data_IF_979424112443
#
_entry.id   IF_979424112443
#
_cell.length_a   1.000
_cell.length_b   1.000
_cell.length_c   1.000
_cell.angle_alpha   90.00
_cell.angle_beta   90.00
_cell.angle_gamma   90.00
#
_symmetry.space_group_name_H-M   'P 1'
#
loop_
_entity.id
_entity.type
_entity.pdbx_description
1 polymer ?
#
# COMPACT_ATOMS: atom_id res chain seq x y z
N UNK A 1 -0.38 -24.07 -13.73
CA UNK A 1 -1.68 -25.26 -14.53
C UNK A 1 -2.57 -25.59 -12.92
N UNK A 2 -2.14 -25.89 -12.31
CA UNK A 2 -2.80 -26.29 -10.63
C UNK A 2 -4.19 -25.85 -10.85
N UNK A 3 -4.01 -24.07 -10.62
CA UNK A 3 -5.15 -23.50 -10.52
C UNK A 3 -6.51 -23.74 -11.08
N UNK A 4 -6.21 -23.55 -12.55
CA UNK A 4 -6.98 -24.41 -13.88
C UNK A 4 -7.57 -25.69 -13.98
N UNK A 5 -7.23 -26.74 -12.90
CA UNK A 5 -7.89 -27.62 -12.67
C UNK A 5 -9.28 -27.58 -12.34
N UNK A 6 -9.40 -26.41 -11.45
CA UNK A 6 -11.17 -26.20 -10.71
C UNK A 6 -11.37 -25.17 -11.26
N UNK A 7 -11.31 -24.60 -12.49
CA UNK A 7 -11.88 -23.77 -13.09
C UNK A 7 -12.92 -24.59 -13.99
N UNK A 8 -14.15 -23.94 -14.32
CA UNK A 8 -14.98 -24.65 -14.95
C UNK A 8 -14.54 -25.06 -17.03
N UNK A 9 -13.15 -24.71 -17.15
CA UNK A 9 -12.94 -24.68 -18.68
C UNK A 9 -14.05 -24.42 -19.69
N UNK A 10 -14.87 -23.48 -20.02
CA UNK A 10 -15.55 -23.29 -20.59
C UNK A 10 -15.39 -21.80 -21.44
N UNK A 11 -14.40 -21.64 -20.91
CA UNK A 11 -13.94 -19.59 -21.58
C UNK A 11 -14.72 -18.80 -21.88
N UNK A 12 -16.16 -18.56 -20.98
CA UNK A 12 -17.07 -17.71 -21.79
C UNK A 12 -16.90 -16.45 -21.71
N UNK A 13 -16.04 -16.26 -21.03
CA UNK A 13 -15.47 -14.52 -20.92
C UNK A 13 -16.06 -13.59 -19.83
N UNK A 14 -17.29 -14.12 -18.76
CA UNK A 14 -18.35 -13.91 -18.40
C UNK A 14 -17.22 -13.83 -17.11
N UNK A 15 -16.19 -13.60 -16.41
CA UNK A 15 -15.77 -13.43 -15.44
C UNK A 15 -14.15 -11.81 -15.67
N UNK A 16 -14.36 -11.50 -17.35
CA UNK A 16 -13.74 -10.20 -17.73
C UNK A 16 -12.18 -10.97 -18.65
N UNK A 17 -12.22 -12.01 -18.06
CA UNK A 17 -11.06 -12.68 -19.31
C UNK A 17 -11.27 -13.32 -20.05
N UNK A 18 -10.76 -13.40 -21.63
CA UNK A 18 -10.96 -14.14 -22.60
C UNK A 18 -10.94 -15.50 -22.41
N UNK A 19 -10.09 -16.27 -21.61
CA UNK A 19 -10.16 -17.50 -21.25
C UNK A 19 -10.38 -18.22 -19.60
N UNK A 20 -10.51 -19.46 -19.00
CA UNK A 20 -9.86 -19.60 -17.69
C UNK A 20 -8.33 -19.87 -17.73
N UNK A 21 -8.02 -20.43 -18.45
CA UNK A 21 -6.14 -20.11 -18.46
C UNK A 21 -6.00 -18.62 -18.00
N UNK A 22 -6.28 -17.70 -18.65
CA UNK A 22 -5.92 -16.46 -18.90
C UNK A 22 -6.63 -15.89 -16.65
N UNK A 23 -7.69 -15.75 -16.63
CA UNK A 23 -8.37 -16.21 -15.37
C UNK A 23 -7.49 -16.96 -14.32
N UNK A 24 -6.91 -17.95 -14.23
CA UNK A 24 -6.09 -18.52 -13.51
C UNK A 24 -4.77 -18.20 -13.44
N UNK A 25 -4.42 -17.18 -14.77
CA UNK A 25 -3.20 -16.69 -14.04
C UNK A 25 -3.43 -15.12 -13.27
N UNK A 26 -4.40 -14.59 -13.56
CA UNK A 26 -5.00 -13.34 -12.90
C UNK A 26 -5.13 -14.30 -11.01
N UNK A 27 -6.00 -14.83 -11.38
CA UNK A 27 -5.68 -15.72 -9.81
C UNK A 27 -4.91 -15.74 -8.75
N UNK A 28 -3.63 -16.16 -9.62
CA UNK A 28 -2.46 -16.14 -9.07
C UNK A 28 -1.67 -14.73 -8.63
N UNK A 29 -2.07 -14.07 -9.17
CA UNK A 29 -1.54 -12.60 -9.45
C UNK A 29 -2.41 -12.03 -8.37
N UNK A 30 -3.22 -12.45 -7.91
CA UNK A 30 -4.49 -11.89 -7.29
C UNK A 30 -4.97 -10.55 -7.41
N UNK A 31 -4.91 -10.24 -9.34
CA UNK A 31 -5.38 -9.11 -10.24
C UNK A 31 -7.18 -9.71 -9.85
N UNK A 32 -7.33 -10.51 -9.89
CA UNK A 32 -8.78 -11.18 -9.80
C UNK A 32 -8.99 -12.38 -8.79
N UNK A 33 -9.92 -12.21 -8.22
CA UNK A 33 -11.12 -12.78 -7.20
C UNK A 33 -12.02 -14.10 -7.78
N UNK A 34 -11.61 -15.01 -6.48
CA UNK A 34 -12.57 -16.32 -7.58
C UNK A 34 -14.04 -15.69 -7.21
N UNK A 35 -14.41 -15.05 -6.74
CA UNK A 35 -16.01 -14.57 -6.47
C UNK A 35 -16.12 -13.85 -7.98
N UNK A 36 -15.58 -13.63 -8.64
CA UNK A 36 -15.61 -12.76 -10.07
C UNK A 36 -15.48 -13.86 -11.33
N UNK A 37 -15.82 -14.99 -11.40
CA UNK A 37 -16.01 -16.11 -11.99
C UNK A 37 -17.64 -16.70 -11.73
N UNK A 38 -18.52 -16.19 -12.28
CA UNK A 38 -20.40 -16.70 -12.06
C UNK A 38 -20.55 -17.60 -11.75
N UNK A 39 -19.27 -19.03 -13.06
CA UNK A 39 -19.30 -20.69 -13.34
C UNK A 39 -18.85 -20.71 -11.52
N UNK A 40 -17.84 -20.78 -11.34
CA UNK A 40 -17.71 -21.47 -10.18
C UNK A 40 -18.48 -21.44 -8.61
N UNK A 41 -19.77 -20.45 -8.81
CA UNK A 41 -20.64 -20.01 -7.63
C UNK A 41 -21.90 -20.87 -7.68
N UNK A 42 -22.03 -21.74 -9.00
CA UNK A 42 -22.78 -22.43 -9.31
C UNK A 42 -22.88 -23.88 -8.48
N UNK A 43 -23.93 -24.88 -8.04
CA UNK A 43 -23.46 -25.99 -6.96
C UNK A 43 -22.95 -27.16 -7.38
N UNK A 44 -22.99 -26.91 -8.28
CA UNK A 44 -22.21 -28.14 -9.41
C UNK A 44 -20.41 -28.30 -9.57
N UNK A 45 -20.49 -26.72 -8.97
CA UNK A 45 -18.58 -26.28 -8.44
C UNK A 45 -18.39 -26.30 -7.36
N UNK A 46 -18.94 -26.39 -6.38
CA UNK A 46 -19.04 -26.02 -4.78
C UNK A 46 -18.10 -26.74 -4.68
N UNK A 47 -17.64 -27.80 -4.74
CA UNK A 47 -16.39 -28.57 -4.59
C UNK A 47 -15.06 -28.42 -4.85
N UNK A 48 -15.02 -28.19 -6.03
CA UNK A 48 -14.02 -27.33 -6.56
C UNK A 48 -13.71 -26.18 -6.19
N UNK A 49 -14.59 -24.92 -5.84
CA UNK A 49 -14.57 -23.75 -5.22
C UNK A 49 -13.81 -23.71 -4.37
N UNK A 50 -14.40 -24.94 -2.75
CA UNK A 50 -14.13 -24.87 -1.58
C UNK A 50 -12.59 -24.84 -2.03
N UNK A 51 -11.76 -26.47 -2.95
CA UNK A 51 -10.37 -26.80 -3.13
C UNK A 51 -9.87 -25.79 -3.64
N UNK A 52 -10.40 -24.68 -4.73
CA UNK A 52 -9.95 -24.14 -5.23
C UNK A 52 -9.34 -22.47 -4.19
N UNK A 53 -10.24 -22.23 -3.18
CA UNK A 53 -10.41 -21.61 -2.03
C UNK A 53 -9.44 -21.97 -1.26
N UNK A 54 -8.73 -22.86 -0.87
CA UNK A 54 -7.89 -23.37 -0.12
C UNK A 54 -6.19 -23.47 -0.86
N UNK A 55 -6.55 -23.85 -1.72
CA UNK A 55 -5.13 -23.46 -2.87
C UNK A 55 -5.17 -22.61 -2.92
N UNK A 56 -5.49 -21.71 -3.10
CA UNK A 56 -5.43 -19.37 -3.11
C UNK A 56 -5.07 -18.97 -2.20
N UNK A 57 -5.30 -19.71 -0.93
CA UNK A 57 -5.65 -19.31 0.14
C UNK A 57 -4.12 -18.54 0.81
N UNK A 58 -3.23 -17.74 1.37
CA UNK A 58 -2.27 -17.14 1.71
C UNK A 58 -1.28 -17.78 2.93
N UNK A 59 -0.28 -18.17 2.86
CA UNK A 59 0.26 -18.91 3.93
C UNK A 59 0.21 -18.04 4.67
N UNK A 60 0.03 -16.67 4.80
CA UNK A 60 -0.11 -15.85 6.41
C UNK A 60 -1.41 -15.51 6.05
N UNK A 61 -2.39 -15.75 7.02
CA UNK A 61 -3.79 -15.70 6.88
C UNK A 61 -4.14 -14.10 6.70
N UNK A 62 -4.82 -13.42 6.07
CA UNK A 62 -5.78 -12.32 6.07
C UNK A 62 -6.59 -12.11 7.40
N UNK A 63 -6.35 -10.99 7.84
CA UNK A 63 -7.07 -10.32 9.05
C UNK A 63 -7.34 -9.03 7.84
N UNK A 64 -9.07 -8.66 8.57
CA UNK A 64 -9.59 -7.39 7.80
C UNK A 64 -9.82 -6.38 9.22
N UNK A 65 -9.94 -5.13 9.38
CA UNK A 65 -9.80 -4.21 10.55
C UNK A 65 -10.72 -3.45 10.14
N UNK A 66 -11.89 -3.01 10.46
CA UNK A 66 -12.66 -2.01 10.24
C UNK A 66 -13.64 -2.80 9.03
N UNK A 67 -14.99 -1.33 8.71
CA UNK A 67 -15.83 -1.83 7.40
C UNK A 67 -15.78 -0.58 6.42
N UNK A 68 -16.08 -1.10 5.47
CA UNK A 68 -16.44 -0.39 4.24
C UNK A 68 -15.39 0.05 3.52
N UNK A 69 -15.33 0.88 3.03
CA UNK A 69 -14.22 1.28 1.83
C UNK A 69 -12.88 1.98 2.53
N UNK A 70 -12.70 1.74 4.08
CA UNK A 70 -11.75 2.41 4.64
C UNK A 70 -11.01 1.04 5.52
N UNK A 71 -11.70 0.09 5.30
CA UNK A 71 -11.62 -1.26 5.97
C UNK A 71 -9.64 -1.45 5.41
N UNK A 72 -8.98 -1.70 6.61
CA UNK A 72 -7.57 -2.26 6.19
C UNK A 72 -7.46 -3.81 6.19
N UNK A 73 -6.79 -4.35 5.36
CA UNK A 73 -6.11 -6.21 5.30
C UNK A 73 -5.07 -6.08 5.50
N UNK A 74 -4.53 -6.51 6.68
CA UNK A 74 -2.74 -7.02 7.36
C UNK A 74 -2.84 -8.63 6.49
N UNK A 75 -1.43 -9.08 6.78
CA UNK A 75 -1.27 -10.43 6.67
C UNK A 75 -1.43 -10.74 4.78
N UNK A 76 -1.58 -11.86 4.84
CA UNK A 76 -1.72 -12.16 3.39
C UNK A 76 -0.30 -12.92 2.08
N UNK A 77 0.63 -12.50 3.20
CA UNK A 77 2.27 -13.14 2.30
C UNK A 77 2.26 -14.49 2.05
N UNK A 78 2.44 -14.86 0.92
CA UNK A 78 2.95 -16.49 0.64
C UNK A 78 4.49 -16.50 0.39
N UNK A 79 5.40 -15.56 0.63
CA UNK A 79 6.56 -15.88 0.01
C UNK A 79 7.53 -14.98 1.83
N UNK A 80 8.56 -15.30 1.91
CA UNK A 80 9.72 -14.15 3.12
C UNK A 80 10.36 -13.38 2.29
N UNK A 81 10.55 -13.41 1.06
CA UNK A 81 11.19 -12.18 -0.04
C UNK A 81 10.23 -12.12 -1.15
N UNK A 82 10.69 -10.47 -0.88
CA UNK A 82 9.36 -9.94 -2.03
C UNK A 82 10.23 -9.83 -3.26
N UNK A 83 11.38 -10.54 -3.76
CA UNK A 83 12.09 -11.02 -5.03
C UNK A 83 11.39 -12.40 -5.31
N UNK A 84 10.83 -13.04 -4.96
CA UNK A 84 10.43 -14.28 -5.31
C UNK A 84 8.47 -13.65 -5.83
N UNK A 85 7.96 -12.80 -5.14
CA UNK A 85 6.36 -12.40 -5.32
C UNK A 85 6.22 -11.23 -4.49
N UNK A 86 5.43 -10.57 -5.16
CA UNK A 86 5.12 -9.08 -4.54
C UNK A 86 4.65 -9.30 -3.20
N UNK A 87 4.32 -8.51 -2.31
CA UNK A 87 4.19 -8.38 -0.61
C UNK A 87 2.65 -7.40 -1.65
N UNK A 88 1.15 -8.23 -0.77
CA UNK A 88 0.09 -7.88 -1.20
C UNK A 88 -0.21 -6.61 -0.23
N UNK A 89 -0.30 -7.26 1.18
CA UNK A 89 -1.00 -6.00 2.03
C UNK A 89 -0.06 -5.27 2.76
N UNK A 90 0.17 -3.64 2.21
CA UNK A 90 1.14 -3.08 2.87
C UNK A 90 0.85 -2.62 4.41
N UNK A 91 1.95 -2.81 5.07
CA UNK A 91 1.68 -2.65 6.32
C UNK A 91 0.88 -1.35 7.04
N UNK A 92 0.21 -1.70 7.90
CA UNK A 92 -0.64 -0.67 8.21
C UNK A 92 -0.30 -0.14 9.04
N UNK A 93 -0.56 1.07 9.09
CA UNK A 93 0.00 2.28 10.45
C UNK A 93 -0.82 2.40 10.70
N UNK A 94 -0.84 2.27 12.68
CA UNK A 94 -2.19 3.00 13.57
C UNK A 94 -1.30 4.16 14.43
N UNK A 95 -1.74 5.19 14.56
CA UNK A 95 -1.54 6.17 15.42
C UNK A 95 -2.17 6.16 16.83
N UNK A 96 -1.76 6.64 17.58
CA UNK A 96 -1.84 6.83 19.06
C UNK A 96 -2.82 7.83 19.13
N UNK A 97 -4.24 7.61 20.52
CA UNK A 97 -4.63 8.84 20.67
C UNK A 97 -5.17 8.22 22.33
N UNK A 98 -4.64 8.77 23.21
CA UNK A 98 -5.79 8.31 24.75
C UNK A 98 -6.29 9.15 25.30
N UNK A 99 -7.02 8.23 26.63
CA UNK A 99 -8.44 8.58 26.75
C UNK A 99 -8.29 9.59 28.02
N UNK A 100 -7.05 10.05 28.57
CA UNK A 100 -6.77 11.04 29.47
C UNK A 100 -6.30 12.49 28.27
N UNK A 101 -6.41 12.75 26.94
CA UNK A 101 -6.41 14.02 26.44
C UNK A 101 -7.30 14.87 26.73
N UNK A 102 -6.95 16.18 26.23
CA UNK A 102 -7.87 16.88 26.40
C UNK A 102 -8.99 16.71 25.09
N UNK A 103 -10.40 16.87 25.16
CA UNK A 103 -11.15 17.02 23.93
C UNK A 103 -10.33 17.44 22.50
N UNK A 104 -10.17 19.11 23.09
CA UNK A 104 -9.79 19.80 21.98
C UNK A 104 -8.49 19.07 21.19
N UNK A 105 -7.45 18.58 22.12
CA UNK A 105 -6.23 17.86 21.39
C UNK A 105 -6.44 16.92 20.88
N UNK A 106 -7.23 15.84 21.36
CA UNK A 106 -7.97 14.55 20.53
C UNK A 106 -8.54 14.83 19.68
N UNK A 107 -9.63 15.54 19.29
CA UNK A 107 -10.27 16.04 17.79
C UNK A 107 -9.12 16.73 17.13
N UNK A 108 -8.03 17.33 17.31
CA UNK A 108 -7.23 18.16 16.60
C UNK A 108 -6.24 16.82 15.99
N UNK A 109 -5.92 15.85 16.69
CA UNK A 109 -4.92 14.80 16.69
C UNK A 109 -5.38 13.65 16.00
N UNK A 110 -6.69 13.76 15.81
CA UNK A 110 -7.56 12.81 15.24
C UNK A 110 -7.82 13.28 13.43
N UNK A 111 -7.94 14.83 13.50
CA UNK A 111 -7.88 15.36 12.29
C UNK A 111 -6.79 15.66 11.65
N UNK A 112 -5.84 15.55 12.42
CA UNK A 112 -4.33 15.54 11.72
C UNK A 112 -4.06 14.14 10.95
N UNK A 113 -4.09 12.92 11.64
CA UNK A 113 -4.00 11.65 10.93
C UNK A 113 -5.30 11.50 9.78
N UNK A 114 -6.65 11.98 10.05
CA UNK A 114 -7.17 11.17 8.92
C UNK A 114 -7.20 12.17 7.58
N UNK A 115 -6.58 13.26 7.58
CA UNK A 115 -6.62 14.36 6.84
C UNK A 115 -4.85 14.18 6.00
N UNK A 116 -4.16 13.62 6.98
CA UNK A 116 -2.83 13.39 6.28
C UNK A 116 -2.66 13.14 4.96
N UNK A 117 -2.63 13.60 4.46
CA UNK A 117 -2.16 13.66 2.46
C UNK A 117 -0.78 14.03 1.51
N UNK A 118 0.00 13.37 1.29
CA UNK A 118 0.66 13.39 0.67
C UNK A 118 0.82 13.18 -0.74
N UNK A 119 1.46 13.57 -2.04
CA UNK A 119 1.29 12.97 -3.04
C UNK A 119 2.68 12.71 -3.63
N UNK A 120 2.91 11.50 -4.13
CA UNK A 120 4.01 10.65 -4.09
C UNK A 120 3.99 9.45 -5.33
N UNK A 121 4.35 9.92 -6.55
CA UNK A 121 4.90 9.27 -8.28
C UNK A 121 3.40 9.01 -8.26
N UNK A 122 2.26 9.81 -8.51
CA UNK A 122 1.25 9.75 -8.72
C UNK A 122 -0.19 8.63 -8.09
N UNK A 123 0.34 9.05 -6.88
CA UNK A 123 -0.53 8.26 -5.77
C UNK A 123 -0.42 8.93 -4.18
N UNK A 124 -1.16 8.95 -3.10
CA UNK A 124 -1.28 9.61 -2.06
C UNK A 124 -0.92 8.38 -0.84
N UNK A 125 0.22 9.25 -0.37
CA UNK A 125 0.37 8.64 0.64
C UNK A 125 -0.51 9.32 1.88
N UNK A 126 -1.35 7.97 2.43
CA UNK A 126 -2.08 8.10 3.61
C UNK A 126 -1.91 7.79 5.06
N UNK A 127 -2.74 8.10 5.98
CA UNK A 127 -2.44 7.44 7.09
C UNK A 127 -3.74 6.40 7.28
N UNK A 128 -3.13 5.05 8.11
CA UNK A 128 -4.27 4.14 8.10
C UNK A 128 -5.28 3.62 9.16
N UNK A 129 -4.73 3.85 10.22
CA UNK A 129 -5.39 3.74 11.39
C UNK A 129 -5.61 4.19 12.76
N UNK A 130 -6.52 4.07 13.69
CA UNK A 130 -6.10 5.33 14.79
C UNK A 130 -6.26 3.83 15.99
N UNK A 131 -5.32 3.97 17.09
CA UNK A 131 -4.82 3.00 18.06
C UNK A 131 -5.52 4.42 19.80
N UNK A 132 -6.47 3.78 19.98
CA UNK A 132 -7.60 4.34 21.39
C UNK A 132 -6.70 3.80 22.68
N UNK A 133 -6.11 4.39 23.46
CA UNK A 133 -4.88 3.46 24.39
C UNK A 133 -5.52 3.99 25.30
N UNK A 134 -6.30 3.25 26.57
CA UNK A 134 -6.79 3.44 28.22
C UNK A 134 -4.93 3.68 28.88
N UNK A 135 -5.06 4.87 29.02
CA UNK A 135 -3.89 5.07 30.42
C UNK A 135 -5.02 5.90 31.73
N UNK A 136 -6.19 5.60 31.56
CA UNK A 136 -6.57 5.91 32.69
C UNK A 136 -7.19 4.42 33.52
N UNK A 137 -7.24 3.55 32.96
CA UNK A 137 -7.82 2.09 33.18
C UNK A 137 -9.72 2.36 33.70
N UNK A 138 -10.34 3.56 33.29
CA UNK A 138 -11.55 3.71 33.52
C UNK A 138 -12.48 3.19 32.32
N UNK A 139 -13.47 2.88 32.62
CA UNK A 139 -14.50 2.49 31.58
C UNK A 139 -14.77 3.18 30.54
N UNK A 140 -15.78 4.28 31.33
CA UNK A 140 -16.77 5.42 30.89
C UNK A 140 -15.53 6.33 30.46
N UNK A 141 -14.74 6.84 31.05
CA UNK A 141 -13.51 7.88 30.29
C UNK A 141 -13.21 7.35 28.84
N UNK A 142 -12.51 5.78 28.69
CA UNK A 142 -12.72 4.99 27.94
C UNK A 142 -13.57 4.91 26.43
N UNK A 143 -15.09 4.70 26.95
CA UNK A 143 -15.79 4.66 26.05
C UNK A 143 -16.07 5.92 25.59
N UNK A 144 -16.41 6.77 26.57
CA UNK A 144 -16.43 8.69 26.08
C UNK A 144 -15.11 8.80 24.78
N UNK A 145 -13.84 8.24 24.98
CA UNK A 145 -12.57 8.87 24.30
C UNK A 145 -13.69 8.00 22.53
N UNK A 146 -13.86 6.47 22.69
CA UNK A 146 -14.19 5.75 21.82
C UNK A 146 -14.91 6.30 21.01
N UNK A 147 -15.91 6.93 21.74
CA UNK A 147 -17.08 7.77 21.07
C UNK A 147 -16.66 8.70 20.28
N UNK A 148 -16.08 10.06 20.94
CA UNK A 148 -15.86 11.10 20.40
C UNK A 148 -15.03 10.50 18.87
N UNK A 149 -13.96 10.04 18.97
CA UNK A 149 -12.89 9.41 18.06
C UNK A 149 -13.53 9.04 16.93
N UNK A 150 -14.92 8.07 16.93
CA UNK A 150 -15.91 7.05 16.37
C UNK A 150 -16.65 8.49 15.66
N UNK A 151 -16.84 9.27 15.94
CA UNK A 151 -17.72 10.21 15.47
C UNK A 151 -16.84 11.12 15.00
N UNK A 152 -16.05 11.26 15.27
CA UNK A 152 -14.77 12.41 14.20
C UNK A 152 -14.29 11.59 13.12
N UNK A 153 -13.95 10.15 12.57
CA UNK A 153 -13.47 9.59 11.90
C UNK A 153 -14.12 8.40 11.46
N UNK A 154 -14.03 7.96 9.94
CA UNK A 154 -14.60 6.68 9.08
C UNK A 154 -13.03 5.29 9.55
N UNK A 155 -11.49 6.10 9.72
CA UNK A 155 -10.53 5.36 10.02
C UNK A 155 -10.63 3.79 11.02
N UNK A 156 -9.97 3.20 10.57
CA UNK A 156 -10.52 1.46 11.76
C UNK A 156 -9.88 1.99 12.76
N UNK A 157 -10.31 1.66 13.86
CA UNK A 157 -9.62 2.06 15.33
C UNK A 157 -9.02 0.37 16.22
N UNK A 158 -8.22 0.53 16.89
CA UNK A 158 -7.62 -0.67 17.75
C UNK A 158 -8.04 0.36 18.63
N UNK A 159 -8.70 -0.82 19.82
CA UNK A 159 -9.01 -1.00 21.00
C UNK A 159 -7.86 -1.24 21.98
N UNK A 160 -6.96 -0.10 22.87
CA UNK A 160 -5.81 -0.81 23.57
C UNK A 160 -6.28 -0.99 25.00
N UNK A 161 -6.34 -2.14 25.34
CA UNK A 161 -5.96 -2.26 27.09
C UNK A 161 -6.17 -3.50 27.43
N UNK A 162 -5.50 -3.65 28.74
CA UNK A 162 -4.99 -5.27 29.16
C UNK A 162 -6.45 -5.49 30.25
N UNK A 163 -7.21 -4.62 30.09
CA UNK A 163 -8.19 -4.37 31.43
C UNK A 163 -9.65 -5.04 30.50
N UNK A 164 -10.42 -6.09 30.54
CA UNK A 164 -11.28 -6.60 29.96
C UNK A 164 -12.63 -5.52 29.99
N UNK A 165 -13.21 -5.06 30.92
CA UNK A 165 -13.71 -3.93 31.15
C UNK A 165 -13.99 -3.08 30.59
N UNK A 166 -12.73 -2.43 30.30
CA UNK A 166 -11.97 -1.39 29.44
C UNK A 166 -12.49 -1.74 27.93
N UNK A 167 -12.15 -2.42 27.82
CA UNK A 167 -12.74 -3.27 26.02
C UNK A 167 -13.70 -3.37 25.89
N UNK A 168 -14.79 -4.06 27.10
CA UNK A 168 -16.22 -3.75 26.42
C UNK A 168 -16.86 -2.51 26.67
N UNK A 169 -16.54 -1.66 27.66
CA UNK A 169 -16.74 -0.72 27.21
C UNK A 169 -16.64 0.07 25.52
N UNK A 170 -15.11 0.56 25.22
CA UNK A 170 -15.37 0.38 23.83
C UNK A 170 -15.69 -0.17 22.37
N UNK A 171 -15.83 -1.41 23.09
CA UNK A 171 -17.10 -2.14 22.10
C UNK A 171 -18.52 -2.60 21.93
N UNK A 172 -18.86 -2.13 22.86
CA UNK A 172 -20.43 -1.07 23.14
C UNK A 172 -20.80 -0.15 22.07
N UNK A 173 -19.65 0.72 22.21
CA UNK A 173 -19.49 1.71 21.20
C UNK A 173 -19.55 1.48 19.60
N UNK A 174 -18.31 0.90 19.86
CA UNK A 174 -17.75 0.62 18.09
C UNK A 174 -17.40 -0.89 17.49
N UNK A 175 -18.32 -2.08 18.18
CA UNK A 175 -18.40 -3.38 17.95
C UNK A 175 -18.54 -3.83 16.94
N UNK A 176 -19.68 -2.90 16.14
CA UNK A 176 -20.18 -3.02 14.87
C UNK A 176 -19.38 -2.30 13.71
N UNK A 177 -18.15 -1.92 14.10
CA UNK A 177 -17.31 -1.00 13.06
C UNK A 177 -16.25 -2.30 12.71
N UNK A 178 -16.20 -3.37 13.25
CA UNK A 178 -15.13 -3.93 13.21
C UNK A 178 -13.16 -3.76 13.69
N UNK A 179 -13.59 -3.17 14.60
CA UNK A 179 -12.25 -3.00 15.87
C UNK A 179 -11.05 -3.59 16.10
N UNK A 180 -10.12 -3.90 15.93
CA UNK A 180 -9.50 -4.95 16.49
C UNK A 180 -9.13 -4.88 18.05
N UNK A 181 -8.63 -5.48 18.44
CA UNK A 181 -8.20 -5.41 20.50
C UNK A 181 -6.87 -5.75 20.23
N UNK A 182 -6.54 -4.86 21.17
CA UNK A 182 -5.07 -4.99 22.27
C UNK A 182 -5.45 -4.99 23.66
N UNK A 183 -5.41 -6.06 24.35
CA UNK A 183 -4.73 -7.59 23.82
C UNK A 183 -5.02 -8.61 24.87
N UNK A 184 -5.30 -9.79 24.21
CA UNK A 184 -5.11 -11.03 25.22
C UNK A 184 -3.78 -11.06 25.54
N UNK A 185 -3.91 -11.69 26.91
CA UNK A 185 -2.57 -12.40 27.34
C UNK A 185 -2.82 -13.20 28.31
N UNK A 186 -2.00 -14.26 29.15
CA UNK A 186 -2.10 -15.18 30.08
C UNK A 186 -2.89 -15.00 30.84
N UNK A 187 -2.67 -14.22 30.81
CA UNK A 187 -3.72 -13.37 32.49
C UNK A 187 -5.25 -13.28 32.09
N UNK A 188 -5.71 -12.43 30.97
CA UNK A 188 -7.14 -12.17 30.92
C UNK A 188 -7.57 -12.46 29.49
N UNK A 189 -6.75 -13.90 29.16
CA UNK A 189 -7.47 -14.23 27.64
C UNK A 189 -9.05 -15.13 27.67
N UNK A 190 -9.44 -15.17 28.89
CA UNK A 190 -10.76 -16.09 29.00
C UNK A 190 -11.97 -14.51 28.88
N UNK A 191 -11.23 -13.80 29.54
CA UNK A 191 -12.75 -12.54 29.27
C UNK A 191 -12.12 -11.71 27.65
N UNK A 192 -11.00 -11.74 27.48
CA UNK A 192 -10.74 -11.53 25.78
C UNK A 192 -11.31 -12.28 25.00
N UNK A 193 -11.65 -13.48 25.06
CA UNK A 193 -11.70 -14.31 24.07
C UNK A 193 -13.49 -14.30 23.78
N UNK A 194 -14.18 -13.92 25.41
CA UNK A 194 -15.72 -14.07 25.31
C UNK A 194 -16.10 -12.78 24.88
N UNK A 195 -15.07 -11.61 24.73
CA UNK A 195 -15.65 -10.32 23.96
C UNK A 195 -15.24 -11.01 22.58
N UNK A 196 -14.38 -10.95 22.13
CA UNK A 196 -14.16 -11.78 20.71
C UNK A 196 -15.42 -12.51 19.80
N UNK A 197 -15.93 -13.01 20.63
CA UNK A 197 -17.21 -13.92 20.35
C UNK A 197 -17.95 -13.11 20.62
N UNK A 198 -18.27 -12.40 21.28
CA UNK A 198 -19.18 -11.61 21.52
C UNK A 198 -19.63 -10.54 20.42
N UNK A 199 -18.57 -9.91 20.16
CA UNK A 199 -18.21 -8.92 18.94
C UNK A 199 -18.09 -9.24 17.74
N UNK A 200 -17.64 -10.63 17.68
CA UNK A 200 -16.65 -11.02 16.16
C UNK A 200 -15.80 -10.12 15.87
N UNK A 201 -15.03 -9.64 16.86
CA UNK A 201 -13.90 -8.48 16.61
C UNK A 201 -11.91 -9.38 16.33
N UNK A 202 -11.67 -9.04 15.62
CA UNK A 202 -9.95 -9.31 15.54
C UNK A 202 -9.27 -9.07 16.59
N UNK A 203 -8.35 -9.88 17.39
CA UNK A 203 -7.95 -10.08 18.17
C UNK A 203 -6.01 -10.40 18.15
N UNK A 204 -5.56 -8.92 19.18
CA UNK A 204 -4.05 -8.92 19.15
C UNK A 204 -3.60 -10.29 20.29
N UNK A 205 -3.05 -11.17 20.32
CA UNK A 205 -2.77 -12.27 21.07
C UNK A 205 -1.06 -11.57 21.88
N UNK A 206 -1.11 -11.12 22.76
CA UNK A 206 0.69 -10.12 23.03
C UNK A 206 1.11 -11.10 24.36
N UNK A 207 2.39 -12.18 23.72
CA UNK A 207 3.30 -12.38 25.23
C UNK A 207 4.56 -12.20 24.44
N UNK A 208 4.75 -11.28 25.15
CA UNK A 208 6.72 -10.18 25.38
C UNK A 208 7.79 -11.43 25.19
N UNK A 209 8.46 -11.64 24.05
CA UNK A 209 9.40 -13.01 23.99
C UNK A 209 8.93 -14.04 24.44
N UNK A 210 7.82 -14.57 24.54
CA UNK A 210 7.79 -15.81 24.84
C UNK A 210 6.55 -16.51 23.72
N UNK A 211 7.70 -17.16 22.90
CA UNK A 211 6.51 -17.49 21.71
C UNK A 211 5.63 -18.48 21.94
N UNK A 212 6.16 -18.96 22.83
CA UNK A 212 5.45 -20.54 23.30
C UNK A 212 4.25 -20.55 23.97
N UNK A 213 4.30 -19.43 25.08
CA UNK A 213 2.82 -19.02 25.49
C UNK A 213 1.52 -18.03 24.38
N UNK A 214 2.81 -17.59 23.07
CA UNK A 214 2.14 -17.02 22.22
C UNK A 214 1.32 -17.98 21.37
N UNK A 215 1.98 -19.03 20.78
CA UNK A 215 1.22 -20.07 20.22
C UNK A 215 0.35 -20.47 21.06
N UNK A 216 0.46 -20.75 22.19
CA UNK A 216 -0.50 -21.34 23.00
C UNK A 216 -1.68 -20.98 23.10
N UNK A 217 -1.64 -19.48 23.32
CA UNK A 217 -2.89 -18.76 23.46
C UNK A 217 -3.42 -18.82 21.65
N UNK A 218 -2.69 -18.78 20.92
CA UNK A 218 -3.20 -18.89 19.20
C UNK A 218 -3.86 -19.94 18.96
N UNK A 219 -3.13 -21.44 19.23
CA UNK A 219 -3.92 -22.48 19.44
C UNK A 219 -5.53 -22.50 20.12
N UNK A 220 -5.62 -21.81 21.24
CA UNK A 220 -6.87 -21.86 22.11
C UNK A 220 -7.56 -21.54 22.04
N UNK A 221 -7.32 -19.79 20.89
CA UNK A 221 -8.20 -18.90 20.48
C UNK A 221 -8.88 -19.67 19.52
N UNK A 222 -8.36 -20.44 18.43
CA UNK A 222 -8.65 -21.25 17.19
C UNK A 222 -9.84 -22.09 17.60
N UNK A 223 -9.37 -22.98 18.87
CA UNK A 223 -10.38 -24.03 19.35
C UNK A 223 -11.76 -23.17 19.67
N UNK A 224 -11.81 -22.16 19.95
CA UNK A 224 -12.90 -21.45 20.51
C UNK A 224 -13.74 -21.00 19.05
N UNK A 225 -12.60 -21.21 18.07
CA UNK A 225 -13.74 -20.57 16.52
C UNK A 225 -12.93 -18.88 16.27
N UNK A 226 -11.90 -18.61 16.75
CA UNK A 226 -11.72 -17.36 16.52
C UNK A 226 -10.57 -17.27 15.15
N UNK A 227 -10.70 -17.19 14.21
CA UNK A 227 -9.98 -17.01 12.68
C UNK A 227 -9.67 -15.34 12.85
N UNK A 228 -9.49 -14.50 13.40
CA UNK A 228 -9.00 -13.17 13.11
C UNK A 228 -8.24 -12.86 14.02
N UNK A 229 -7.03 -13.30 13.84
CA UNK A 229 -6.00 -12.98 15.35
C UNK A 229 -4.82 -12.39 14.68
N UNK A 230 -4.42 -11.64 15.42
CA UNK A 230 -2.77 -10.56 15.14
C UNK A 230 -2.00 -11.06 16.26
N UNK A 231 -0.15 -11.66 15.97
CA UNK A 231 0.22 -12.00 17.30
C UNK A 231 1.27 -10.61 17.25
N UNK A 232 1.41 -10.77 18.56
CA UNK A 232 2.31 -9.51 18.90
C UNK A 232 3.28 -10.19 19.71
N UNK A 233 4.64 -10.69 19.62
CA UNK A 233 5.35 -11.02 20.38
C UNK A 233 6.41 -10.09 21.38
N UNK A 234 6.35 -9.13 21.34
CA UNK A 234 6.46 -7.55 21.99
C UNK A 234 7.34 -7.23 21.32
N UNK A 235 7.28 -5.73 21.38
CA UNK A 235 8.39 -4.71 20.72
C UNK A 235 9.34 -4.12 21.40
N UNK A 236 10.60 -4.47 21.72
CA UNK A 236 11.87 -3.55 22.44
C UNK A 236 12.18 -2.34 21.95
N UNK A 237 12.52 -1.76 21.85
CA UNK A 237 13.00 -0.50 20.97
C UNK A 237 14.84 -0.54 20.82
N UNK A 238 15.18 -1.02 22.07
CA UNK A 238 16.58 -1.03 21.58
C UNK A 238 17.53 -2.26 22.53
N UNK A 239 19.14 -2.26 22.35
CA UNK A 239 19.72 -3.27 22.88
C UNK A 239 19.81 -4.73 22.25
N UNK A 240 19.87 -5.42 22.93
CA UNK A 240 19.75 -7.07 22.94
C UNK A 240 18.09 -7.63 22.67
N UNK A 241 17.16 -6.84 23.19
CA UNK A 241 16.53 -7.18 23.12
C UNK A 241 15.44 -6.56 21.67
N UNK A 242 15.81 -5.64 21.08
CA UNK A 242 15.35 -5.02 20.22
C UNK A 242 15.97 -6.72 18.68
N UNK A 243 16.97 -7.01 18.86
CA UNK A 243 17.61 -7.97 18.04
C UNK A 243 16.59 -9.59 18.41
N UNK A 244 16.39 -9.42 19.52
CA UNK A 244 15.33 -10.82 20.19
C UNK A 244 13.82 -10.23 19.82
N UNK A 245 13.51 -9.06 19.77
CA UNK A 245 12.43 -9.10 18.72
C UNK A 245 12.23 -9.51 17.45
N UNK A 246 13.30 -8.79 16.56
CA UNK A 246 13.93 -9.25 15.37
C UNK A 246 13.76 -10.60 15.12
N UNK A 247 14.39 -10.88 16.02
CA UNK A 247 14.80 -12.84 15.66
C UNK A 247 13.50 -13.48 15.81
N UNK A 248 12.63 -13.18 16.55
CA UNK A 248 11.00 -13.69 16.72
C UNK A 248 10.06 -13.16 15.54
N UNK A 249 10.06 -12.32 15.19
CA UNK A 249 9.66 -11.77 13.75
C UNK A 249 9.60 -12.64 12.79
N UNK A 250 11.06 -12.92 12.67
CA UNK A 250 11.20 -13.88 11.54
C UNK A 250 10.75 -15.33 11.91
N UNK A 251 11.49 -15.59 12.98
CA UNK A 251 10.68 -17.29 13.42
C UNK A 251 9.20 -17.57 13.06
N UNK A 252 8.53 -16.89 13.47
CA UNK A 252 6.88 -16.55 13.28
C UNK A 252 6.60 -16.94 11.96
N UNK A 253 7.61 -15.67 11.03
CA UNK A 253 7.12 -15.10 10.09
C UNK A 253 7.70 -16.78 9.20
N UNK A 254 9.08 -17.66 9.17
CA UNK A 254 9.48 -18.53 8.82
C UNK A 254 8.33 -19.46 9.05
N UNK A 255 8.42 -19.95 10.20
CA UNK A 255 7.16 -21.09 10.36
C UNK A 255 5.97 -20.61 9.81
N UNK A 256 5.45 -20.01 9.57
CA UNK A 256 4.22 -19.87 8.61
C UNK A 256 4.34 -20.03 7.11
N UNK A 257 5.63 -19.75 6.86
CA UNK A 257 5.79 -19.47 5.61
C UNK A 257 6.27 -21.00 4.86
N UNK A 258 7.39 -21.32 5.52
CA UNK A 258 8.95 -22.12 5.26
C UNK A 258 8.23 -23.41 5.72
N UNK A 259 7.68 -23.69 6.97
CA UNK A 259 7.58 -24.65 7.97
C UNK A 259 6.36 -25.39 7.80
N UNK A 260 5.41 -24.43 7.14
CA UNK A 260 3.81 -24.81 7.32
C UNK A 260 2.57 -25.04 8.79
N UNK A 261 3.64 -24.45 9.48
CA UNK A 261 2.95 -24.48 11.16
C UNK A 261 1.26 -23.20 10.80
N UNK A 262 0.69 -23.25 9.95
CA UNK A 262 -1.08 -22.53 10.40
C UNK A 262 -1.38 -22.59 11.11
N UNK A 263 -1.12 -22.85 12.37
CA UNK A 263 -1.65 -22.20 13.68
C UNK A 263 -1.08 -21.37 14.55
N UNK A 264 0.32 -20.83 13.70
CA UNK A 264 0.78 -19.42 13.92
C UNK A 264 1.25 -18.77 12.79
N UNK A 265 0.41 -19.15 11.97
CA UNK A 265 0.42 -18.29 10.37
C UNK A 265 -0.55 -17.10 10.56
N UNK A 266 -0.08 -15.97 10.93
CA UNK A 266 -0.86 -14.80 11.78
C UNK A 266 -0.21 -14.02 11.44
N UNK A 267 -0.59 -12.62 10.90
CA UNK A 267 -0.33 -11.34 10.77
C UNK A 267 0.30 -10.73 12.24
N UNK A 268 1.47 -10.60 12.10
CA UNK A 268 2.33 -9.94 13.40
C UNK A 268 2.50 -8.34 13.47
N UNK A 269 2.18 -7.92 14.75
CA UNK A 269 1.89 -6.80 15.47
C UNK A 269 3.17 -6.38 15.95
N UNK A 270 3.77 -5.50 15.47
CA UNK A 270 4.79 -4.22 16.22
C UNK A 270 4.53 -2.89 17.09
N UNK A 271 5.01 -2.43 18.17
CA UNK A 271 4.70 -1.93 18.85
C UNK A 271 6.00 -0.44 19.04
N UNK A 272 6.49 0.08 17.57
CA UNK A 272 7.30 1.06 17.70
C UNK A 272 7.46 2.22 18.58
N UNK A 273 5.72 2.10 18.89
CA UNK A 273 5.79 3.46 20.07
C UNK A 273 6.74 3.15 21.48
N UNK A 274 6.98 2.29 21.55
CA UNK A 274 8.00 1.89 22.78
C UNK A 274 9.01 2.39 23.06
N UNK A 275 9.37 3.01 21.79
CA UNK A 275 10.53 4.06 21.35
C UNK A 275 10.72 5.34 22.50
N UNK A 276 9.26 5.70 22.99
CA UNK A 276 8.89 6.63 23.75
C UNK A 276 9.05 6.39 25.31
N UNK A 277 9.06 5.33 25.56
CA UNK A 277 9.68 5.19 26.79
C UNK A 277 11.26 5.19 26.83
N UNK A 278 12.11 5.15 26.28
CA UNK A 278 13.54 5.22 26.56
C UNK A 278 14.13 6.37 26.36
N UNK A 279 13.28 7.57 25.74
CA UNK A 279 14.28 8.70 24.54
C UNK A 279 12.84 9.93 25.43
N UNK A 280 13.54 10.59 26.41
CA UNK A 280 13.02 11.89 27.04
C UNK A 280 12.89 12.84 25.73
N UNK A 281 13.23 12.99 25.44
CA UNK A 281 13.32 14.41 24.19
C UNK A 281 12.48 13.59 23.01
N UNK A 282 11.59 14.24 22.72
CA UNK A 282 10.48 14.18 21.47
C UNK A 282 11.04 13.66 20.09
N UNK A 283 11.94 14.69 19.68
CA UNK A 283 12.88 14.44 18.78
C UNK A 283 13.64 13.10 18.59
N UNK A 284 14.36 12.65 19.25
CA UNK A 284 14.68 11.62 19.24
C UNK A 284 14.16 10.56 19.53
N UNK A 285 13.04 10.42 20.12
CA UNK A 285 12.02 9.44 20.67
C UNK A 285 11.32 9.22 19.31
N UNK A 286 10.41 10.38 18.40
CA UNK A 286 10.15 10.16 17.28
C UNK A 286 11.39 9.51 16.35
N UNK A 287 12.28 10.36 16.20
CA UNK A 287 13.42 9.18 14.95
C UNK A 287 13.83 8.04 15.46
N UNK A 288 13.86 7.73 16.83
CA UNK A 288 14.22 6.25 16.72
C UNK A 288 12.71 5.04 17.13
N UNK A 289 11.66 5.86 17.24
CA UNK A 289 10.37 4.85 16.57
C UNK A 289 10.35 5.28 14.99
N UNK A 290 10.38 5.82 13.95
CA UNK A 290 10.89 5.84 12.87
C UNK A 290 12.04 4.82 12.11
N UNK A 291 13.37 4.99 13.22
CA UNK A 291 14.30 3.48 12.63
C UNK A 291 13.73 1.96 13.29
N UNK A 292 13.06 2.24 14.23
CA UNK A 292 12.14 0.41 14.61
C UNK A 292 11.32 0.39 13.68
N UNK A 293 10.36 1.20 13.39
CA UNK A 293 9.20 1.10 12.74
C UNK A 293 9.81 0.96 11.28
N UNK A 294 10.47 1.26 10.76
CA UNK A 294 11.46 1.04 9.34
C UNK A 294 12.00 -0.42 9.41
N UNK A 295 12.82 -0.88 10.29
CA UNK A 295 13.34 -2.19 10.28
C UNK A 295 12.27 -3.22 10.23
N UNK A 296 11.23 -3.09 11.23
CA UNK A 296 9.91 -3.78 11.26
C UNK A 296 9.08 -3.56 9.61
N UNK A 297 8.80 -3.00 9.16
CA UNK A 297 8.26 -2.31 7.72
C UNK A 297 8.95 -3.32 6.58
N UNK A 298 10.14 -3.50 6.73
CA UNK A 298 11.36 -4.33 5.97
C UNK A 298 11.13 -5.75 6.33
N UNK A 299 10.68 -6.19 7.89
CA UNK A 299 10.89 -7.54 8.01
C UNK A 299 9.62 -7.77 8.86
N UNK A 300 8.89 -7.70 8.31
CA UNK A 300 7.14 -8.87 9.01
C UNK A 300 6.43 -7.96 9.66
N UNK A 301 6.78 -6.96 9.66
CA UNK A 301 5.86 -6.35 10.79
C UNK A 301 4.12 -6.27 9.95
N UNK A 302 3.01 -6.58 10.29
CA UNK A 302 2.16 -6.20 9.36
C UNK A 302 1.37 -4.98 9.57
N UNK A 303 1.14 -4.58 10.64
CA UNK A 303 0.43 -3.56 11.63
C UNK A 303 1.20 -3.48 12.56
N UNK A 304 1.42 -1.71 12.89
CA UNK A 304 2.15 -0.90 13.76
C UNK A 304 1.76 0.03 14.31
N UNK A 305 1.95 -0.13 15.86
CA UNK A 305 1.36 1.04 16.60
C UNK A 305 2.01 2.26 16.98
N UNK A 306 1.87 3.79 16.43
CA UNK A 306 2.80 4.68 15.98
C UNK A 306 2.57 6.00 16.95
N UNK A 307 3.54 6.47 17.61
CA UNK A 307 2.47 7.73 18.27
C UNK A 307 3.22 9.25 17.33
N UNK A 308 4.35 9.28 16.60
CA UNK A 308 4.87 10.27 16.17
C UNK A 308 4.03 10.77 14.96
N UNK A 309 3.19 12.12 14.55
CA UNK A 309 2.53 12.40 13.53
C UNK A 309 3.52 13.37 12.43
N UNK A 310 4.42 13.85 13.06
CA UNK A 310 6.04 14.63 12.59
C UNK A 310 6.18 14.23 11.04
N UNK A 311 5.85 15.35 9.73
CA UNK A 311 6.14 15.15 8.81
C UNK A 311 7.87 14.61 8.25
N UNK A 312 9.05 14.56 9.74
CA UNK A 312 10.27 14.51 9.14
C UNK A 312 10.09 12.99 9.33
N UNK A 313 9.37 12.05 10.31
CA UNK A 313 8.90 10.77 11.06
C UNK A 313 8.32 10.21 9.94
N UNK A 314 6.48 10.64 9.28
CA UNK A 314 6.00 9.72 8.68
C UNK A 314 6.66 9.94 7.43
N UNK A 315 7.35 10.87 6.89
CA UNK A 315 7.71 10.66 5.08
C UNK A 315 8.63 9.35 5.11
N UNK A 316 9.91 9.56 5.85
CA UNK A 316 10.54 8.03 5.46
C UNK A 316 9.64 6.61 5.69
N UNK A 317 9.19 6.55 6.35
CA UNK A 317 8.28 5.36 6.62
C UNK A 317 6.87 5.26 5.42
N UNK A 318 6.18 6.48 4.99
CA UNK A 318 5.47 5.95 4.11
C UNK A 318 6.02 5.57 2.75
N UNK A 319 6.96 6.60 2.58
CA UNK A 319 7.82 5.94 1.88
C UNK A 319 8.48 4.59 1.21
N UNK A 320 9.17 4.49 2.04
CA UNK A 320 9.95 2.84 2.51
C UNK A 320 8.73 2.05 2.45
N UNK A 321 7.68 2.08 3.15
CA UNK A 321 6.08 1.12 2.94
C UNK A 321 6.16 1.13 1.54
N UNK A 322 5.65 1.97 0.71
CA UNK A 322 5.53 2.01 -0.85
C UNK A 322 6.45 1.31 -1.72
N UNK A 323 7.66 1.90 -1.36
CA UNK A 323 8.86 1.18 -2.05
C UNK A 323 8.57 -0.70 -1.96
N UNK A 324 8.45 -0.65 -0.37
CA UNK A 324 8.31 -2.18 -0.16
C UNK A 324 7.59 -3.37 -0.47
N UNK A 325 6.27 -2.85 -0.94
CA UNK A 325 4.87 -3.22 -1.46
C UNK A 325 4.70 -3.00 -2.80
N UNK A 326 5.65 -2.03 -3.73
CA UNK A 326 5.42 -2.13 -5.16
C UNK A 326 6.18 -3.27 -5.57
N UNK A 327 5.50 -3.84 -6.63
CA UNK A 327 6.24 -5.12 -7.32
C UNK A 327 7.51 -4.62 -7.72
N UNK A 328 8.56 -5.75 -7.31
CA UNK A 328 9.48 -5.49 -7.82
C UNK A 328 10.18 -5.84 -8.98
N UNK A 329 9.10 -6.94 -9.70
CA UNK A 329 9.20 -7.46 -11.01
C UNK A 329 8.84 -6.49 -12.49
N UNK A 330 7.99 -5.39 -11.79
CA UNK A 330 7.13 -4.69 -12.78
C UNK A 330 7.34 -3.75 -12.82
N UNK A 331 7.51 -2.73 -13.74
CA UNK A 331 8.16 -1.02 -13.59
C UNK A 331 6.74 -0.28 -13.25
N UNK A 332 6.95 0.68 -12.09
CA UNK A 332 5.59 1.65 -12.11
C UNK A 332 5.34 2.13 -12.95
N UNK A 333 4.56 2.38 -14.02
CA UNK A 333 4.22 2.78 -15.22
C UNK A 333 2.91 3.45 -15.28
N UNK A 334 2.74 5.18 -16.21
CA UNK A 334 1.38 5.56 -16.40
C UNK A 334 0.85 5.20 -17.81
N UNK A 335 -0.37 5.13 -17.94
CA UNK A 335 -1.23 4.94 -19.12
C UNK A 335 -0.49 5.38 -20.25
N UNK A 336 0.23 4.89 -21.54
CA UNK A 336 0.49 5.44 -22.66
C UNK A 336 -0.69 6.61 -23.10
N UNK A 337 -0.46 7.53 -23.82
CA UNK A 337 -1.36 9.43 -24.29
C UNK A 337 -0.82 10.47 -24.80
N UNK A 338 -1.92 10.69 -24.76
CA UNK A 338 -1.25 12.31 -25.17
C UNK A 338 -2.50 13.15 -24.02
N UNK A 339 -1.53 13.72 -22.86
CA UNK A 339 -2.10 14.55 -21.83
C UNK A 339 -1.93 16.22 -22.13
N UNK A 340 -2.34 17.03 -21.68
CA UNK A 340 -2.66 18.26 -21.50
C UNK A 340 -2.54 18.78 -20.52
N UNK A 341 -0.88 19.91 -20.40
CA UNK A 341 -0.63 20.12 -19.10
C UNK A 341 -0.97 22.03 -18.94
N UNK A 342 -1.46 22.43 -18.35
CA UNK A 342 -2.31 23.68 -18.20
C UNK A 342 -3.40 23.33 -19.36
N UNK A 343 -3.20 24.73 -20.40
CA UNK A 343 -4.25 24.88 -20.84
C UNK A 343 -3.58 25.14 -22.58
N UNK A 344 -3.14 24.21 -23.11
CA UNK A 344 -2.12 24.37 -24.58
C UNK A 344 -3.48 24.49 -25.51
N UNK A 345 -2.69 25.35 -26.08
CA UNK A 345 -3.14 26.36 -27.46
C UNK A 345 -2.67 25.80 -28.94
N UNK A 346 -2.34 26.00 -29.94
CA UNK A 346 -1.46 25.99 -31.23
C UNK A 346 -0.10 26.57 -31.31
N UNK A 347 0.70 27.08 -30.26
CA UNK A 347 2.05 27.57 -30.19
C UNK A 347 2.51 26.72 -28.77
N UNK A 348 1.44 26.08 -28.60
CA UNK A 348 1.82 24.93 -27.30
C UNK A 348 2.95 24.04 -27.56
N UNK A 349 4.13 23.60 -27.34
CA UNK A 349 4.87 22.48 -27.39
C UNK A 349 4.51 21.86 -27.29
N UNK A 350 4.71 20.41 -28.15
CA UNK A 350 4.51 18.63 -27.99
C UNK A 350 5.68 17.96 -27.70
N UNK A 351 5.48 17.93 -26.35
CA UNK A 351 6.91 16.84 -25.80
C UNK A 351 6.73 15.59 -25.62
N UNK A 352 7.48 14.99 -25.91
CA UNK A 352 7.74 13.46 -25.65
C UNK A 352 8.49 12.40 -24.40
N UNK A 353 7.82 12.04 -23.95
CA UNK A 353 8.52 11.10 -22.68
C UNK A 353 7.91 9.43 -22.62
N UNK A 354 8.94 8.72 -21.78
CA UNK A 354 8.43 7.55 -21.62
C UNK A 354 7.04 7.50 -20.43
N UNK A 355 6.39 6.41 -20.76
CA UNK A 355 5.63 5.95 -19.80
C UNK A 355 6.04 5.64 -18.34
N UNK A 356 7.23 5.83 -17.93
CA UNK A 356 8.03 5.11 -16.42
C UNK A 356 7.26 6.29 -15.53
N UNK A 357 6.82 6.17 -14.26
CA UNK A 357 6.14 6.93 -14.04
C UNK A 357 6.69 8.17 -12.98
N UNK A 358 7.89 6.83 -12.54
CA UNK A 358 9.55 9.05 -11.92
C UNK A 358 8.87 9.80 -13.02
N UNK A 359 9.28 9.20 -14.50
CA UNK A 359 9.63 10.14 -15.60
C UNK A 359 8.36 11.35 -16.11
N UNK A 360 7.62 10.72 -16.19
CA UNK A 360 6.13 11.47 -16.21
C UNK A 360 5.63 12.21 -15.23
N UNK A 361 5.73 11.72 -14.42
CA UNK A 361 5.56 13.13 -12.99
C UNK A 361 6.49 13.66 -12.75
N UNK A 362 7.58 13.75 -12.92
CA UNK A 362 8.58 14.68 -12.98
C UNK A 362 8.36 15.71 -14.00
N UNK A 363 8.50 15.04 -15.58
CA UNK A 363 8.17 16.35 -16.35
C UNK A 363 7.04 16.95 -16.07
N UNK A 364 5.89 16.32 -16.22
CA UNK A 364 4.20 16.93 -15.58
C UNK A 364 4.49 18.11 -14.81
N UNK A 365 5.09 17.88 -13.60
CA UNK A 365 5.23 18.82 -12.28
C UNK A 365 6.10 19.89 -12.67
N UNK A 366 7.31 19.69 -13.57
CA UNK A 366 8.56 20.45 -13.64
C UNK A 366 7.56 21.82 -14.95
N UNK A 367 6.66 21.05 -16.02
CA UNK A 367 6.18 21.67 -16.79
C UNK A 367 4.83 22.98 -15.90
N UNK A 368 4.00 21.95 -15.05
CA UNK A 368 3.04 22.94 -14.46
C UNK A 368 3.79 24.01 -13.54
N UNK A 369 4.52 23.62 -12.74
CA UNK A 369 5.22 24.42 -11.57
C UNK A 369 5.83 25.61 -12.24
N UNK A 370 6.67 25.94 -13.68
CA UNK A 370 6.59 26.54 -14.79
C UNK A 370 5.72 27.27 -15.82
N UNK A 371 4.77 26.91 -15.23
CA UNK A 371 3.56 27.16 -15.82
C UNK A 371 3.62 27.38 -17.55
N UNK A 372 4.19 26.04 -17.68
CA UNK A 372 4.75 25.86 -19.45
C UNK A 372 3.21 24.89 -19.83
N UNK A 373 2.30 25.71 -20.96
CA UNK A 373 1.15 25.02 -21.29
C UNK A 373 1.87 24.74 -22.35
N UNK A 374 1.50 22.98 -22.43
CA UNK A 374 1.82 21.95 -23.39
C UNK A 374 1.34 20.68 -23.38
N UNK A 375 1.05 20.37 -25.10
CA UNK A 375 1.06 18.66 -25.03
C UNK A 375 2.43 17.45 -24.29
N UNK A 376 1.72 16.79 -23.64
CA UNK A 376 2.93 15.99 -23.36
C UNK A 376 2.23 14.33 -23.67
N UNK A 377 3.40 14.02 -24.90
CA UNK A 377 2.86 12.27 -25.59
C UNK A 377 3.72 11.70 -24.83
N UNK A 378 3.25 10.82 -23.77
CA UNK A 378 3.22 9.35 -23.04
C UNK A 378 3.25 8.22 -24.01
N UNK A 379 4.60 7.88 -24.53
CA UNK A 379 4.74 6.63 -25.35
C UNK A 379 5.08 5.45 -24.31
N UNK A 380 4.36 4.29 -24.67
CA UNK A 380 4.56 2.89 -23.93
C UNK A 380 5.79 2.44 -24.37
N UNK A 381 6.67 2.31 -22.84
CA UNK A 381 8.00 1.95 -23.18
C UNK A 381 8.42 0.88 -21.68
N UNK A 382 6.79 -0.01 -21.47
CA UNK A 382 7.01 -1.02 -21.17
C UNK A 382 7.09 -0.70 -19.45
N UNK A 383 7.38 0.62 -18.88
CA UNK A 383 7.74 1.30 -17.43
C UNK A 383 9.10 1.83 -17.79
N UNK A 384 9.73 1.45 -18.98
CA UNK A 384 11.31 1.47 -18.59
C UNK A 384 11.38 3.09 -19.19
N UNK A 385 12.31 4.29 -18.50
CA UNK A 385 12.92 5.31 -18.60
C UNK A 385 13.95 5.54 -19.51
N UNK A 386 13.36 6.80 -19.86
CA UNK A 386 14.18 7.49 -21.45
C UNK A 386 15.29 6.76 -21.55
N UNK A 387 16.45 6.67 -21.02
CA UNK A 387 17.57 6.34 -21.49
C UNK A 387 17.32 4.99 -22.11
N UNK A 388 17.11 4.21 -20.94
CA UNK A 388 17.33 2.59 -21.04
C UNK A 388 16.39 2.52 -22.32
N UNK A 389 15.34 2.90 -22.06
CA UNK A 389 13.78 2.37 -23.34
C UNK A 389 14.81 2.60 -24.78
N UNK A 390 15.64 4.09 -24.92
CA UNK A 390 15.95 4.03 -26.33
C UNK A 390 17.47 2.82 -26.55
N UNK A 391 17.66 2.60 -25.44
CA UNK A 391 18.90 1.82 -25.32
C UNK A 391 17.96 0.20 -26.22
N UNK A 392 17.27 0.08 -25.51
CA UNK A 392 16.65 -1.34 -25.62
C UNK A 392 15.41 -1.36 -27.21
N UNK A 393 15.54 -0.28 -27.08
CA UNK A 393 14.85 -0.02 -28.61
C UNK A 393 12.78 0.05 -28.04
N UNK A 394 12.44 -0.21 -27.24
CA UNK A 394 10.80 0.20 -26.45
C UNK A 394 10.97 1.87 -26.39
N UNK A 395 11.57 2.89 -26.60
CA UNK A 395 11.22 4.01 -26.99
C UNK A 395 12.16 4.28 -29.09
N UNK A 396 11.00 4.38 -29.82
CA UNK A 396 11.54 4.43 -30.98
C UNK A 396 10.53 5.23 -32.25
N UNK A 397 10.70 5.96 -33.50
CA UNK A 397 10.16 6.70 -33.81
C UNK A 397 8.64 5.95 -34.10
N UNK A 398 8.76 4.35 -34.94
CA UNK A 398 7.53 3.86 -34.97
C UNK A 398 6.46 3.60 -33.74
N UNK A 399 7.08 3.86 -32.66
CA UNK A 399 6.29 3.62 -31.61
C UNK A 399 5.80 5.07 -30.91
N UNK A 400 6.26 6.58 -31.13
CA UNK A 400 5.98 7.47 -31.22
C UNK A 400 4.83 7.60 -31.76
N UNK A 401 4.70 7.49 -33.16
CA UNK A 401 3.94 7.57 -34.23
C UNK A 401 2.46 7.04 -33.92
N UNK A 402 2.92 5.75 -33.54
CA UNK A 402 1.44 4.78 -33.31
C UNK A 402 0.76 5.34 -31.97
N UNK A 403 1.78 6.01 -31.30
CA UNK A 403 0.62 6.67 -29.49
C UNK A 403 0.30 7.76 -30.63
N UNK A 404 0.66 8.65 -31.20
CA UNK A 404 -0.15 9.77 -32.19
C UNK A 404 -1.44 9.37 -33.15
N UNK A 405 -1.16 8.64 -33.32
CA UNK A 405 -2.02 7.94 -34.19
C UNK A 405 -3.19 6.81 -33.27
N UNK A 406 -2.56 6.58 -32.51
CA UNK A 406 -3.50 5.74 -31.51
C UNK A 406 -4.67 6.75 -30.72
N UNK A 407 -4.25 7.78 -30.31
CA UNK A 407 -4.40 9.55 -29.25
C UNK A 407 -5.51 10.10 -30.87
N UNK A 408 -5.16 9.70 -31.87
CA UNK A 408 -6.11 10.10 -32.30
C UNK A 408 -5.61 12.17 -32.42
N UNK A 409 -3.91 12.20 -32.16
CA UNK A 409 -3.64 13.38 -32.24
C UNK A 409 -2.30 13.85 -33.07
N UNK A 410 -3.24 14.85 -33.97
CA UNK A 410 -2.40 15.19 -35.13
C UNK A 410 -1.70 16.42 -35.05
N UNK A 411 -0.14 16.76 -34.78
CA UNK A 411 0.21 17.64 -34.40
C UNK A 411 0.02 18.81 -35.44
N UNK A 412 0.10 18.67 -36.81
CA UNK A 412 -0.15 19.71 -37.24
C UNK A 412 -1.60 20.02 -37.53
N UNK A 413 -2.68 19.81 -37.03
CA UNK A 413 -3.73 19.96 -36.83
C UNK A 413 -4.13 20.46 -35.22
N UNK A 414 -3.45 20.17 -34.65
CA UNK A 414 -3.24 20.76 -32.84
C UNK A 414 -2.49 22.24 -32.68
N UNK A 415 -1.39 21.72 -33.57
CA UNK A 415 -0.54 23.24 -33.59
C UNK A 415 0.04 23.75 -34.86
N UNK A 416 0.07 25.55 -34.79
CA UNK A 416 0.53 26.20 -36.24
C UNK A 416 2.01 25.83 -36.01
N UNK A 417 2.97 25.36 -35.64
CA UNK A 417 4.38 24.87 -36.10
C UNK A 417 4.41 23.44 -36.89
N UNK A 418 3.74 22.35 -36.12
CA UNK A 418 3.92 21.31 -36.36
C UNK A 418 4.93 20.33 -36.24
N UNK A 419 5.74 21.05 -34.63
CA UNK A 419 7.09 19.92 -34.10
C UNK A 419 6.53 19.08 -32.92
N UNK A 420 7.75 18.42 -32.71
CA UNK A 420 7.22 17.52 -31.77
C UNK A 420 8.96 17.84 -30.91
N UNK A 421 8.77 17.88 -29.65
CA UNK A 421 10.02 18.09 -28.77
C UNK A 421 10.41 16.77 -28.16
N UNK A 422 11.73 15.87 -28.74
CA UNK A 422 11.86 14.78 -27.73
C UNK A 422 13.11 14.89 -26.55
N UNK A 423 13.15 14.45 -25.35
CA UNK A 423 14.40 14.15 -24.00
C UNK A 423 15.49 14.50 -25.12
N UNK A 424 16.10 14.91 -24.24
CA UNK A 424 17.57 14.98 -25.04
C UNK A 424 18.24 13.38 -24.68
N UNK A 425 17.93 12.76 -23.75
CA UNK A 425 18.32 11.27 -23.79
C UNK A 425 17.93 10.84 -25.12
N UNK A 426 16.84 10.73 -25.90
CA UNK A 426 16.53 10.73 -27.15
C UNK A 426 16.95 10.80 -28.32
N UNK A 427 17.92 12.20 -28.06
CA UNK A 427 18.20 13.09 -29.57
C UNK A 427 18.85 12.25 -30.85
N UNK A 428 19.22 10.58 -30.41
CA UNK A 428 19.60 10.02 -31.42
C UNK A 428 18.50 9.44 -32.37
N UNK A 429 17.07 9.35 -31.97
CA UNK A 429 16.14 9.23 -32.86
C UNK A 429 15.87 10.12 -33.52
N UNK A 430 16.18 11.27 -33.52
CA UNK A 430 15.58 12.50 -34.02
C UNK A 430 15.59 12.68 -36.04
N UNK A 431 16.13 11.95 -36.49
CA UNK A 431 16.17 11.81 -37.84
C UNK A 431 15.06 10.59 -38.11
N UNK A 432 15.46 9.48 -37.72
CA UNK A 432 14.05 8.47 -37.39
C UNK A 432 12.62 8.42 -37.36
N UNK A 433 12.69 9.85 -36.34
CA UNK A 433 11.47 10.41 -36.10
C UNK A 433 10.84 11.23 -37.40
N UNK A 434 11.73 11.81 -37.54
CA UNK A 434 11.39 13.32 -38.82
C UNK A 434 11.21 11.99 -39.75
N UNK A 435 11.23 11.16 -40.31
CA UNK A 435 11.23 10.22 -41.37
C UNK A 435 9.80 9.59 -41.16
N UNK A 436 9.81 8.76 -40.04
CA UNK A 436 8.45 8.38 -39.57
C UNK A 436 7.36 9.05 -39.23
N UNK A 437 7.30 9.94 -39.05
CA UNK A 437 6.26 10.78 -38.47
C UNK A 437 5.74 12.22 -39.50
N UNK A 438 6.90 12.74 -40.26
CA UNK A 438 6.74 13.64 -41.06
C UNK A 438 6.36 14.87 -40.30
N UNK A 439 6.74 14.95 -39.43
CA UNK A 439 6.76 16.10 -38.10
C UNK A 439 8.02 16.84 -38.04
N UNK A 440 8.73 17.73 -37.72
CA UNK A 440 9.14 18.62 -37.25
C UNK A 440 10.30 18.54 -35.77
N UNK A 441 11.23 17.78 -36.25
CA UNK A 441 11.74 17.15 -34.56
C UNK A 441 13.09 18.26 -33.81
N UNK A 442 12.69 18.94 -32.48
CA UNK A 442 13.47 19.26 -31.55
C UNK A 442 14.08 18.42 -30.69
N UNK A 443 15.32 18.59 -30.28
CA UNK A 443 16.02 17.72 -29.44
C UNK A 443 15.85 19.10 -28.04
N UNK A 444 14.92 18.28 -26.54
CA UNK A 444 15.15 19.43 -25.83
C UNK A 444 16.31 19.09 -24.70
N UNK A 445 15.70 19.35 -23.32
CA UNK A 445 16.65 19.02 -22.74
C UNK A 445 17.34 17.69 -22.01
N UNK A 446 18.46 17.06 -21.39
CA UNK A 446 18.57 15.88 -20.89
C UNK A 446 17.53 15.90 -19.94
N UNK A 447 17.57 16.85 -18.67
CA UNK A 447 16.48 16.61 -17.72
C UNK A 447 15.60 18.01 -17.66
N UNK A 448 13.73 17.43 -17.24
CA UNK A 448 12.71 18.36 -17.33
C UNK A 448 12.93 20.06 -17.04
N UNK A 449 14.43 19.80 -15.37
CA UNK A 449 14.86 20.99 -15.03
C UNK A 449 15.35 22.42 -15.85
N UNK A 450 15.45 21.73 -17.23
CA UNK A 450 16.11 22.29 -18.00
C UNK A 450 15.51 22.55 -19.28
N UNK A 451 14.05 22.36 -19.14
CA UNK A 451 12.86 22.76 -20.15
C UNK A 451 12.82 24.54 -19.81
N UNK A 452 12.83 25.13 -18.70
CA UNK A 452 12.11 26.27 -19.18
C UNK A 452 13.31 27.20 -19.53
N UNK A 453 14.69 27.12 -19.09
CA UNK A 453 15.65 27.70 -19.97
C UNK A 453 16.18 27.72 -21.41
N UNK A 454 15.67 26.17 -22.05
CA UNK A 454 15.68 25.74 -23.52
C UNK A 454 14.56 26.57 -23.98
N UNK A 455 13.20 26.46 -23.44
CA UNK A 455 12.46 27.38 -24.16
C UNK A 455 12.58 28.88 -24.53
N UNK A 456 13.07 29.22 -23.52
CA UNK A 456 13.75 30.85 -23.81
C UNK A 456 14.15 31.26 -25.15
N UNK A 457 15.44 29.86 -25.38
CA UNK A 457 16.17 30.05 -26.57
C UNK A 457 15.68 29.34 -27.54
N UNK A 458 15.01 28.15 -27.68
CA UNK A 458 14.05 27.84 -28.52
C UNK A 458 12.92 27.79 -29.49
N UNK A 459 12.25 28.46 -28.26
CA UNK A 459 10.82 28.73 -28.49
C UNK A 459 10.67 30.47 -28.69
N UNK A 460 9.46 30.00 -29.60
CA UNK A 460 8.67 28.76 -30.77
C UNK A 460 9.73 28.83 -31.90
N UNK A 461 9.87 27.43 -32.82
CA UNK A 461 10.48 27.18 -33.33
C UNK A 461 10.76 28.05 -34.92
N UNK A 462 11.38 28.33 -35.03
CA UNK A 462 11.94 29.50 -36.34
C UNK A 462 11.40 29.04 -37.74
#
# INVERSE_FOLDING_TARGET
>A
LEVFKYLPGTNTGDCGEATCMAFAARLIERSRDINECPHLLKDEFKEKYIELSKLLAPEIREVKIGVGDKAVTIGGEDVMYRHKLTFFNPTAYAFDVWDTMAESELIERVNKIQNFKKFYVGTFLTLDMIAIRSTSSNPDQFANTVKKVSETTDLPLILCSFNPDVLRSGLEIVGDKNPLIYAATKDNWIAVKDLALEYKVPVTLFSPMDLDTLKSLALTFQEFGIKDLVLDPGTYPSGSQLKSTFDNFIKLRRAGIEEDQKDIAFPIMATPITAWMIHEDPVSASYWETVVSSIFTVRYGDIMILHSIEPYALLPELHLRDNIYTDPRKPVSVDAGVNAIGNPDGESPVFVTANFALTYYTVESDLSSNSIDSYLVVVDTDGIGVESAVAGGQLNAKKIKETLDKFDFDVKEKTSHGTIVLPGLAARLQGDVEDETGLRVMVGPKDSGGIPKWMEKNWPPK
#
